data_IF_655806251753
#
_entry.id   IF_655806251753
#
_cell.length_a   1.000
_cell.length_b   1.000
_cell.length_c   1.000
_cell.angle_alpha   90.00
_cell.angle_beta   90.00
_cell.angle_gamma   90.00
#
_symmetry.space_group_name_H-M   'P 1'
#
loop_
_entity.id
_entity.type
_entity.pdbx_description
1 polymer ?
#
# COMPACT_ATOMS: atom_id res chain seq x y z
N UNK A 1 10.49 14.13 -9.31
CA UNK A 1 11.02 13.68 -8.26
C UNK A 1 10.17 13.97 -6.84
N UNK A 2 9.86 14.95 -6.30
CA UNK A 2 8.99 15.23 -5.25
C UNK A 2 7.66 14.74 -4.95
N UNK A 3 6.79 14.25 -6.49
CA UNK A 3 5.75 13.83 -6.48
C UNK A 3 5.80 12.43 -6.42
N UNK A 4 7.31 11.70 -6.72
CA UNK A 4 7.32 10.21 -6.65
C UNK A 4 7.96 9.80 -4.67
N UNK A 5 8.24 10.91 -4.42
CA UNK A 5 8.64 11.36 -2.72
C UNK A 5 7.37 10.88 -1.67
N UNK A 6 6.39 11.92 -2.52
CA UNK A 6 4.97 12.02 -1.81
C UNK A 6 4.19 11.03 -1.86
N UNK A 7 4.02 10.12 -3.20
CA UNK A 7 3.51 8.89 -3.41
C UNK A 7 3.77 8.15 -2.42
N UNK A 8 5.26 7.84 -2.27
CA UNK A 8 5.71 7.04 -1.45
C UNK A 8 5.48 7.45 -0.08
N UNK A 9 5.47 8.37 0.34
CA UNK A 9 5.26 8.34 2.08
C UNK A 9 3.62 8.79 2.17
N UNK A 10 3.23 8.75 1.53
CA UNK A 10 1.57 8.96 1.70
C UNK A 10 1.15 7.55 1.10
N UNK A 11 1.06 6.84 0.23
CA UNK A 11 0.77 5.58 -0.10
C UNK A 11 1.72 4.26 0.15
N UNK A 12 3.04 4.51 0.17
CA UNK A 12 4.20 3.76 0.86
C UNK A 12 3.90 3.96 2.15
N UNK A 13 4.38 4.56 2.84
CA UNK A 13 4.43 4.43 4.45
C UNK A 13 2.91 4.58 5.17
N UNK A 14 2.09 5.00 4.73
CA UNK A 14 0.50 5.10 4.90
C UNK A 14 0.32 3.44 4.81
N UNK A 15 0.09 3.20 4.07
CA UNK A 15 -0.10 0.97 3.71
C UNK A 15 0.83 0.81 5.11
N UNK A 16 2.11 0.49 4.35
CA UNK A 16 2.99 -0.04 5.38
C UNK A 16 2.32 0.33 6.85
N UNK A 17 2.23 1.06 7.26
CA UNK A 17 1.39 1.71 8.89
C UNK A 17 0.65 0.94 9.18
N UNK A 18 -0.72 0.89 8.25
CA UNK A 18 -1.86 0.07 8.27
C UNK A 18 -1.20 -1.63 8.87
N UNK A 19 -0.33 -1.85 7.92
CA UNK A 19 0.11 -3.11 8.05
C UNK A 19 0.51 -3.90 8.91
N UNK A 20 2.05 -2.52 9.37
CA UNK A 20 2.63 -2.78 10.83
C UNK A 20 1.50 -2.78 12.08
N UNK A 21 1.01 -2.03 12.05
CA UNK A 21 -0.61 -1.88 13.26
C UNK A 21 -1.03 -3.68 12.93
N UNK A 22 -1.72 -3.93 11.99
CA UNK A 22 -2.68 -5.02 11.94
C UNK A 22 -1.64 -6.68 11.78
N UNK A 23 -0.73 -6.55 11.61
CA UNK A 23 -0.15 -7.56 11.57
C UNK A 23 1.32 -8.07 11.98
N UNK A 24 1.92 -6.72 13.16
CA UNK A 24 3.20 -6.55 13.59
C UNK A 24 4.17 -6.30 12.28
N UNK A 25 5.61 -6.74 12.78
CA UNK A 25 6.57 -6.73 11.85
C UNK A 25 6.42 -7.74 10.54
N UNK A 26 6.66 -6.78 9.60
CA UNK A 26 6.77 -6.83 8.31
C UNK A 26 7.90 -6.36 7.60
N UNK A 27 8.48 -7.55 6.69
CA UNK A 27 9.81 -6.80 5.85
C UNK A 27 9.25 -5.47 4.80
N UNK A 28 10.18 -4.61 5.29
CA UNK A 28 9.61 -2.75 5.17
C UNK A 28 9.82 -3.06 3.22
N UNK A 29 11.49 -3.79 3.47
CA UNK A 29 11.87 -3.23 1.74
C UNK A 29 11.02 -3.36 0.82
N UNK A 30 11.05 -4.90 0.07
CA UNK A 30 10.40 -5.40 -0.67
C UNK A 30 8.52 -4.36 -1.06
N UNK A 31 8.35 -4.33 -0.26
CA UNK A 31 6.66 -2.95 -0.40
C UNK A 31 7.13 -1.74 -0.74
N UNK A 32 7.98 -0.71 0.29
CA UNK A 32 8.26 0.58 -0.30
C UNK A 32 9.26 0.46 -1.61
N UNK A 33 10.11 -0.65 -1.85
CA UNK A 33 10.94 -0.81 -2.85
C UNK A 33 10.06 -0.86 -4.37
N UNK A 34 8.89 -1.89 -4.01
CA UNK A 34 7.99 -1.73 -5.40
C UNK A 34 6.81 -0.57 -5.28
N UNK A 35 6.60 -0.03 -4.10
CA UNK A 35 5.93 1.55 -4.44
C UNK A 35 6.54 2.61 -5.20
N UNK A 36 7.76 2.60 -4.91
CA UNK A 36 8.74 3.87 -5.35
C UNK A 36 9.17 3.70 -6.85
N UNK A 37 9.52 2.36 -7.37
CA UNK A 37 9.49 2.03 -8.66
C UNK A 37 8.66 2.20 -9.17
N UNK A 38 7.06 1.73 -8.75
CA UNK A 38 5.84 1.93 -9.62
C UNK A 38 5.28 3.22 -9.99
N UNK A 39 5.73 4.30 -8.69
CA UNK A 39 5.42 5.36 -8.84
C UNK A 39 6.59 6.20 -10.04
N UNK A 40 7.85 5.88 -9.65
CA UNK A 40 8.61 6.51 -11.02
C UNK A 40 8.57 5.96 -12.35
N UNK A 41 7.96 5.21 -12.67
CA UNK A 41 7.43 4.27 -13.92
C UNK A 41 6.25 5.34 -14.48
N UNK A 42 5.63 4.89 -13.43
CA UNK A 42 4.27 5.92 -13.71
C UNK A 42 4.55 7.31 -14.23
N UNK A 43 4.94 7.84 -12.97
CA UNK A 43 5.46 9.42 -13.61
C UNK A 43 6.60 9.63 -15.00
N UNK A 44 7.94 8.95 -15.24
CA UNK A 44 8.18 8.84 -16.32
C UNK A 44 7.27 8.62 -17.18
N UNK A 45 6.55 7.48 -17.71
CA UNK A 45 5.51 7.51 -18.23
C UNK A 45 4.50 8.69 -18.80
N UNK A 46 4.50 9.87 -17.88
CA UNK A 46 3.73 10.78 -18.33
C UNK A 46 4.55 11.98 -19.33
N UNK A 47 5.60 11.72 -19.00
CA UNK A 47 6.77 12.63 -19.82
C UNK A 47 6.78 12.37 -21.30
N UNK A 48 6.36 10.84 -21.53
CA UNK A 48 6.66 10.47 -23.32
C UNK A 48 5.03 10.99 -23.74
N UNK A 49 4.97 12.03 -24.15
CA UNK A 49 3.80 12.40 -25.09
C UNK A 49 3.01 11.20 -25.80
N UNK A 50 3.31 10.18 -26.36
CA UNK A 50 3.11 9.41 -27.19
C UNK A 50 3.03 7.72 -26.48
N UNK A 51 3.43 7.90 -25.38
CA UNK A 51 3.29 6.72 -24.53
C UNK A 51 2.45 6.42 -23.60
N UNK A 52 1.88 7.21 -23.40
CA UNK A 52 0.67 7.52 -22.18
C UNK A 52 -0.09 6.29 -22.10
N UNK A 53 -1.30 6.22 -23.51
CA UNK A 53 -2.11 4.97 -23.72
C UNK A 53 -0.98 3.77 -23.82
N UNK A 54 -0.42 3.45 -24.63
CA UNK A 54 0.53 2.16 -24.47
C UNK A 54 1.04 1.93 -23.52
N UNK A 55 1.83 2.34 -22.32
CA UNK A 55 2.27 2.03 -21.24
C UNK A 55 1.00 2.04 -20.00
N UNK A 56 -0.47 3.05 -19.87
CA UNK A 56 -1.50 2.62 -19.33
C UNK A 56 -1.61 0.89 -19.54
N UNK A 57 -1.55 0.77 -21.11
CA UNK A 57 -2.40 -1.02 -21.37
C UNK A 57 -1.16 -1.54 -20.59
N UNK A 58 0.28 -1.60 -21.31
CA UNK A 58 1.23 -2.01 -20.67
C UNK A 58 1.40 -2.47 -19.41
N UNK A 59 1.15 -1.92 -18.27
CA UNK A 59 1.25 -1.44 -17.04
C UNK A 59 -0.17 -2.54 -16.57
N UNK A 60 -0.90 -2.68 -17.13
CA UNK A 60 -2.37 -2.96 -16.78
C UNK A 60 -2.07 -4.49 -17.43
N UNK A 61 -1.49 -5.09 -18.49
CA UNK A 61 -1.07 -6.15 -19.16
C UNK A 61 -0.18 -7.03 -18.53
N UNK A 62 1.08 -6.17 -17.53
CA UNK A 62 2.18 -6.68 -16.96
C UNK A 62 1.61 -7.47 -15.20
N UNK A 63 0.65 -6.48 -14.97
CA UNK A 63 -0.15 -6.27 -13.76
C UNK A 63 -1.50 -7.89 -13.99
N UNK A 64 -1.58 -7.66 -14.94
CA UNK A 64 -2.89 -9.18 -15.01
C UNK A 64 -2.12 -10.19 -15.11
N UNK A 65 -0.69 -10.18 -16.24
CA UNK A 65 0.19 -11.51 -16.51
C UNK A 65 0.76 -12.19 -14.67
N UNK A 66 1.12 -11.01 -14.20
CA UNK A 66 2.01 -11.38 -12.79
C UNK A 66 0.53 -11.79 -11.81
N UNK A 67 -0.83 -11.52 -11.38
CA UNK A 67 -1.97 -11.62 -10.71
C UNK A 67 -1.88 -13.21 -11.06
N UNK A 68 -2.59 -13.20 -12.36
CA UNK A 68 -2.49 -14.81 -13.23
C UNK A 68 -1.57 -15.99 -12.90
N UNK A 69 -0.45 -15.42 -13.02
CA UNK A 69 0.65 -16.53 -12.80
C UNK A 69 0.82 -16.73 -10.83
N UNK A 70 1.02 -15.65 -10.51
CA UNK A 70 1.51 -15.43 -8.87
C UNK A 70 0.03 -15.82 -8.17
N UNK A 71 -1.47 -16.13 -8.68
CA UNK A 71 -2.58 -15.92 -7.73
C UNK A 71 -2.83 -16.82 -6.50
N UNK A 72 -2.35 -18.28 -7.00
CA UNK A 72 -1.85 -18.88 -5.43
C UNK A 72 -1.20 -18.20 -4.50
N UNK A 73 -0.08 -17.96 -4.22
CA UNK A 73 0.87 -17.02 -3.84
C UNK A 73 0.28 -15.98 -3.22
N UNK A 74 -0.20 -14.95 -4.04
CA UNK A 74 -1.08 -13.96 -3.64
C UNK A 74 -2.01 -14.26 -2.81
N UNK A 75 -2.86 -15.10 -2.99
CA UNK A 75 -4.08 -15.68 -2.02
C UNK A 75 -3.23 -16.17 -0.80
N UNK A 76 -2.52 -17.54 -0.79
CA UNK A 76 -1.83 -17.64 0.40
C UNK A 76 -0.72 -16.55 1.12
N UNK A 77 -0.84 -15.24 0.81
CA UNK A 77 0.07 -14.20 1.44
C UNK A 77 -1.33 -13.23 1.59
N UNK A 78 -1.99 -13.21 1.52
CA UNK A 78 -3.46 -12.29 1.92
C UNK A 78 -4.17 -13.19 3.10
N UNK A 79 -4.05 -14.61 2.82
CA UNK A 79 -4.43 -15.27 3.91
C UNK A 79 -3.48 -15.01 5.28
N UNK A 80 -2.44 -14.92 5.31
CA UNK A 80 -1.75 -14.89 6.53
C UNK A 80 -1.41 -13.24 6.74
N UNK A 81 -1.90 -12.52 6.15
CA UNK A 81 -2.26 -11.56 6.58
C UNK A 81 -2.92 -10.96 7.15
N UNK A 82 -4.13 -11.71 6.67
CA UNK A 82 -5.64 -11.44 6.87
C UNK A 82 -5.64 -12.04 8.49
N UNK A 83 -5.17 -13.27 8.35
CA UNK A 83 -5.34 -14.10 9.92
C UNK A 83 -4.15 -13.44 11.49
N UNK A 84 -3.24 -13.11 10.99
CA UNK A 84 -2.42 -12.02 11.43
C UNK A 84 -3.33 -10.78 12.15
N UNK A 85 -3.48 -10.18 11.35
CA UNK A 85 -4.70 -9.03 11.36
C UNK A 85 -6.11 -9.55 12.46
N UNK A 86 -6.57 -10.67 12.40
CA UNK A 86 -7.83 -10.82 12.98
C UNK A 86 -7.54 -11.60 14.29
N UNK A 87 -6.00 -12.46 14.47
CA UNK A 87 -5.58 -12.47 15.55
C UNK A 87 -5.72 -11.32 16.34
N UNK A 88 -4.65 -10.45 16.02
CA UNK A 88 -4.02 -8.83 16.57
C UNK A 88 -5.66 -8.39 17.11
N UNK A 89 -6.98 -7.77 16.13
CA UNK A 89 -8.39 -7.09 16.70
C UNK A 89 -8.95 -8.25 17.48
N UNK A 90 -8.89 -9.79 17.42
CA UNK A 90 -9.28 -10.50 18.59
C UNK A 90 -8.66 -10.32 19.99
N UNK A 91 -7.38 -10.07 19.80
CA UNK A 91 -6.95 -9.83 20.57
C UNK A 91 -7.10 -8.44 22.02
N UNK A 92 -6.83 -7.87 21.00
CA UNK A 92 -6.75 -6.06 21.70
C UNK A 92 -8.25 -5.43 21.67
N UNK A 93 -9.38 -5.60 20.64
CA UNK A 93 -10.68 -5.15 20.11
C UNK A 93 -11.95 -6.37 20.98
N UNK A 94 -11.49 -7.50 21.02
CA UNK A 94 -12.51 -8.17 21.17
C UNK A 94 -13.21 -8.59 19.95
N UNK A 95 -12.95 -8.40 18.60
CA UNK A 95 -13.51 -8.73 17.40
C UNK A 95 -12.91 -10.26 16.98
N UNK A 96 -13.40 -10.87 17.01
CA UNK A 96 -13.32 -12.16 16.78
C UNK A 96 -14.04 -12.08 15.10
N UNK A 97 -12.81 -12.78 13.85
CA UNK A 97 -12.84 -12.19 12.45
C UNK A 97 -12.65 -13.65 12.33
N UNK A 98 -13.21 -14.43 10.93
CA UNK A 98 -13.17 -15.85 10.19
C UNK A 98 -11.95 -15.37 10.09
N UNK A 99 -11.21 -17.19 10.42
CA UNK A 99 -9.75 -17.20 10.51
C UNK A 99 -9.84 -18.26 9.34
N UNK A 100 -8.71 -18.08 8.26
CA UNK A 100 -8.72 -19.28 7.19
C UNK A 100 -7.47 -20.21 7.27
N UNK A 101 -7.34 -21.64 6.79
CA UNK A 101 -6.27 -22.25 6.67
C UNK A 101 -5.73 -22.09 6.23
N UNK A 102 -4.35 -22.02 6.17
CA UNK A 102 -2.74 -21.93 5.10
C UNK A 102 -2.93 -22.93 4.77
N UNK A 103 -2.46 -22.60 3.32
CA UNK A 103 -1.99 -23.73 2.17
C UNK A 103 -0.74 -24.23 3.00
N UNK A 104 -0.39 -25.30 3.28
CA UNK A 104 0.12 -26.01 3.75
C UNK A 104 1.81 -26.43 2.99
N UNK A 105 1.48 -26.30 1.92
CA UNK A 105 2.36 -27.10 0.75
C UNK A 105 3.18 -25.39 0.11
N UNK A 106 3.29 -24.07 0.53
CA UNK A 106 3.79 -23.20 0.20
C UNK A 106 4.28 -22.23 1.15
N UNK A 107 5.73 -22.29 0.70
CA UNK A 107 6.66 -21.19 1.85
C UNK A 107 5.09 -19.74 1.81
N UNK A 108 5.14 -19.63 3.51
CA UNK A 108 4.61 -18.80 4.00
C UNK A 108 5.32 -17.63 3.61
N UNK A 109 6.69 -17.15 4.06
CA UNK A 109 7.36 -16.10 3.36
C UNK A 109 7.30 -15.67 2.37
N UNK A 110 7.72 -16.23 1.08
CA UNK A 110 7.86 -16.32 -0.54
C UNK A 110 6.12 -15.49 -0.89
N UNK A 111 5.24 -16.22 0.10
CA UNK A 111 3.70 -15.46 -0.43
C UNK A 111 3.13 -14.53 -0.08
N UNK A 112 4.23 -14.02 1.31
CA UNK A 112 4.31 -12.67 2.02
C UNK A 112 5.07 -11.73 1.51
N UNK A 113 6.07 -11.94 1.17
CA UNK A 113 6.83 -11.15 -0.16
C UNK A 113 6.38 -11.02 -1.29
N UNK A 114 5.58 -11.74 -2.38
CA UNK A 114 5.01 -11.73 -3.42
C UNK A 114 3.70 -10.61 -2.98
N UNK A 115 3.01 -10.90 -2.15
CA UNK A 115 1.85 -10.23 -1.69
C UNK A 115 2.00 -8.57 -1.43
N UNK A 116 3.45 -8.55 -0.83
CA UNK A 116 3.75 -7.27 -0.36
C UNK A 116 3.86 -6.56 -1.45
N UNK A 117 5.03 -7.53 -2.19
CA UNK A 117 5.41 -6.57 -3.72
C UNK A 117 4.68 -6.08 -4.59
N UNK A 118 2.98 -7.03 -4.59
CA UNK A 118 1.60 -6.71 -5.58
C UNK A 118 0.77 -5.72 -4.88
N UNK A 119 1.07 -5.52 -3.38
CA UNK A 119 0.10 -4.67 -2.66
C UNK A 119 0.68 -3.68 -3.19
N UNK A 120 2.24 -3.18 -3.09
CA UNK A 120 3.03 -1.74 -3.07
C UNK A 120 2.69 -1.09 -4.48
N UNK A 121 2.67 -2.35 -5.72
CA UNK A 121 2.50 -1.89 -7.24
C UNK A 121 1.15 -1.14 -7.02
N UNK A 122 0.36 -2.10 -6.47
CA UNK A 122 -1.26 -1.44 -6.72
C UNK A 122 -1.22 -0.04 -5.80
N UNK A 123 -0.49 0.18 -4.63
CA UNK A 123 -0.45 1.21 -3.88
C UNK A 123 0.61 2.88 -4.38
N UNK A 124 1.47 2.43 -5.79
CA UNK A 124 2.09 3.06 -6.30
C UNK A 124 0.85 3.63 -7.55
N UNK A 125 0.55 2.73 -7.83
CA UNK A 125 -0.59 3.08 -8.67
C UNK A 125 -1.49 3.71 -8.65
N UNK A 126 -2.44 3.77 -7.34
CA UNK A 126 -3.58 3.93 -6.47
C UNK A 126 -3.12 5.40 -6.18
N UNK A 127 -1.38 6.02 -6.01
CA UNK A 127 -1.06 7.07 -5.12
C UNK A 127 -0.86 8.04 -6.66
N UNK A 128 -0.35 7.31 -7.67
CA UNK A 128 -0.26 8.39 -9.03
C UNK A 128 -1.29 8.84 -9.00
N UNK A 129 -2.19 7.82 -9.10
CA UNK A 129 -3.83 7.93 -9.86
C UNK A 129 -4.51 9.19 -9.31
N UNK A 130 -4.30 9.50 -7.50
CA UNK A 130 -4.75 10.07 -6.44
C UNK A 130 -4.82 11.46 -6.94
N UNK A 131 -3.07 11.60 -6.96
CA UNK A 131 -2.58 12.95 -7.46
C UNK A 131 -2.70 13.82 -9.02
N UNK A 132 -3.28 12.37 -9.85
CA UNK A 132 -3.58 13.12 -11.26
C UNK A 132 -4.75 13.63 -11.11
N UNK A 133 -5.90 12.95 -10.39
CA UNK A 133 -7.27 13.05 -10.10
C UNK A 133 -7.58 14.15 -9.08
N UNK A 134 -6.53 14.61 -8.28
CA UNK A 134 -6.73 15.79 -7.37
C UNK A 134 -7.91 15.30 -6.57
N UNK A 135 -8.23 13.78 -5.97
CA UNK A 135 -9.06 13.58 -5.25
C UNK A 135 -8.52 14.08 -3.59
N UNK A 136 -8.67 15.36 -3.21
CA UNK A 136 -8.39 15.39 -1.93
C UNK A 136 -8.85 14.76 -0.94
N UNK A 137 -10.18 14.60 -1.08
CA UNK A 137 -11.27 14.13 -0.12
C UNK A 137 -10.72 12.71 0.75
N UNK A 138 -10.03 11.93 -0.61
CA UNK A 138 -9.82 10.32 -0.46
C UNK A 138 -9.31 10.59 0.65
N UNK A 139 -8.38 11.13 0.03
CA UNK A 139 -6.60 11.38 1.14
C UNK A 139 -6.46 11.93 2.56
N UNK A 140 -8.19 12.58 2.96
CA UNK A 140 -8.22 13.45 4.34
C UNK A 140 -9.17 12.03 4.91
N UNK A 141 -9.83 11.68 4.04
CA UNK A 141 -10.35 10.19 4.87
C UNK A 141 -9.40 8.98 5.30
N UNK A 142 -8.41 8.87 4.13
CA UNK A 142 -7.30 8.03 4.19
C UNK A 142 -6.44 8.08 5.83
N UNK A 143 -5.86 9.28 5.40
CA UNK A 143 -5.61 9.78 7.18
C UNK A 143 -5.89 9.65 8.28
N UNK A 144 -7.63 9.74 7.94
CA UNK A 144 -8.12 8.98 9.77
C UNK A 144 -8.31 7.69 9.74
N UNK A 145 -8.00 6.38 8.85
CA UNK A 145 -8.10 5.24 9.06
C UNK A 145 -6.72 5.15 10.04
N UNK A 146 -5.35 5.31 9.92
CA UNK A 146 -4.76 4.99 11.09
C UNK A 146 -4.66 5.47 12.53
N UNK A 147 -5.25 7.00 13.03
CA UNK A 147 -6.05 7.27 14.26
C UNK A 147 -7.33 6.29 14.23
N UNK A 148 -8.08 5.89 13.93
CA UNK A 148 -9.36 4.89 13.76
C UNK A 148 -8.25 3.72 14.22
N UNK A 149 -7.43 3.12 13.67
CA UNK A 149 -6.96 1.60 14.58
C UNK A 149 -6.07 1.82 15.32
N UNK A 150 -5.55 2.98 15.70
CA UNK A 150 -4.93 3.29 17.11
C UNK A 150 -5.89 3.30 17.97
N UNK A 151 -6.83 3.77 18.08
CA UNK A 151 -7.82 3.74 19.01
C UNK A 151 -8.51 2.52 19.04
N UNK A 152 -8.90 1.77 18.32
CA UNK A 152 -9.74 0.49 18.27
C UNK A 152 -8.77 -0.66 19.09
N UNK A 153 -7.30 -0.75 18.35
CA UNK A 153 -6.16 -1.63 18.76
C UNK A 153 -5.46 -1.20 19.70
N UNK A 154 -5.35 -0.31 20.78
CA UNK A 154 -4.54 0.44 21.25
C UNK A 154 -3.14 0.09 20.93
N UNK A 155 -2.74 -0.01 19.82
CA UNK A 155 -1.00 -0.03 19.26
C UNK A 155 -1.15 1.05 18.89
N UNK A 156 0.31 1.50 19.26
CA UNK A 156 1.25 2.93 18.38
C UNK A 156 2.06 2.49 17.77
N UNK A 157 1.78 3.01 16.30
CA UNK A 157 2.98 2.47 14.75
C UNK A 157 4.41 3.17 15.65
N UNK A 158 5.20 2.96 14.38
CA UNK A 158 6.96 3.37 14.49
C UNK A 158 6.07 4.71 14.46
N UNK A 159 7.16 5.55 15.45
CA UNK A 159 6.79 7.22 15.25
C UNK A 159 7.22 7.80 13.94
N UNK A 160 8.39 7.30 13.50
CA UNK A 160 8.85 7.57 11.99
C UNK A 160 8.32 7.47 11.22
N UNK A 161 7.63 6.29 10.93
CA UNK A 161 6.76 6.41 9.81
C UNK A 161 5.24 7.01 9.61
N UNK A 162 4.90 7.20 11.45
CA UNK A 162 3.80 8.06 11.74
C UNK A 162 4.44 9.58 11.03
N UNK A 163 5.22 10.21 11.55
CA UNK A 163 5.68 11.50 10.85
C UNK A 163 5.91 11.43 9.58
N UNK A 164 6.75 10.43 8.43
CA UNK A 164 6.49 10.76 7.40
C UNK A 164 5.12 10.61 6.79
N UNK A 165 4.68 10.10 7.04
CA UNK A 165 3.11 9.60 7.08
C UNK A 165 2.19 11.07 6.55
N UNK A 166 2.20 11.47 7.88
CA UNK A 166 1.21 12.78 7.89
C UNK A 166 1.99 14.14 7.12
N UNK A 167 3.42 14.41 7.36
CA UNK A 167 4.30 15.06 6.41
C UNK A 167 3.93 15.09 5.32
N UNK A 168 4.29 13.92 4.33
CA UNK A 168 4.18 13.69 3.50
C UNK A 168 2.32 14.03 3.05
N UNK A 169 1.07 13.39 3.60
CA UNK A 169 -0.40 13.82 2.97
C UNK A 169 -0.02 15.84 2.95
N UNK A 170 -0.05 16.20 4.38
CA UNK A 170 -0.46 17.68 4.50
C UNK A 170 0.54 18.10 3.35
N UNK A 171 2.01 17.79 2.80
CA UNK A 171 2.50 18.58 1.74
C UNK A 171 1.49 18.19 0.44
N UNK A 172 0.96 16.50 0.36
CA UNK A 172 0.48 16.22 -1.08
C UNK A 172 -1.07 16.78 -0.91
N UNK A 173 -1.52 17.53 -0.31
CA UNK A 173 -2.61 18.29 0.17
C UNK A 173 -2.35 19.55 -0.10
N UNK A 174 -1.27 20.50 0.62
CA UNK A 174 -1.08 21.59 -0.09
C UNK A 174 -0.82 21.79 -1.72
N UNK A 175 0.06 20.94 -1.62
CA UNK A 175 0.95 20.74 -3.62
C UNK A 175 -0.58 20.15 -4.49
N UNK A 176 -1.91 19.70 -3.86
CA UNK A 176 -3.21 19.79 -4.45
C UNK A 176 -3.91 20.96 -5.26
N UNK A 177 -3.72 21.87 -3.91
CA UNK A 177 -4.52 23.02 -3.70
C UNK A 177 -4.46 23.84 -4.48
N UNK A 178 -2.37 24.14 -4.54
CA UNK A 178 -1.77 25.53 -4.94
C UNK A 178 -1.11 25.13 -6.34
N UNK A 179 -1.23 24.10 -7.37
CA UNK A 179 -0.90 24.00 -8.04
C UNK A 179 -2.48 23.92 -9.26
N UNK A 180 -3.25 25.16 -9.18
CA UNK A 180 -4.08 25.14 -9.95
C UNK A 180 -3.52 25.55 -11.60
#
# INVERSE_FOLDING_TARGET
>A
MLEAGLILGICGAGIFLLLEMLTGAADRLPFLCSVFITALVCLFTETMKKGRQITGTLIFLITGIIIFFFRRLLLAGAVVFWNKGANLLGSSAGIYLVRYQTVTDLDTELAATVFLVCLGIAAGTAGYLFFRWRISLILVLYGLVPVVLMVLTGSFPEPELFIIFYFSLVLGLIRMHTCK
#
